data_IF_954943579470
#
_entry.id   IF_954943579470
#
_cell.length_a   1.000
_cell.length_b   1.000
_cell.length_c   1.000
_cell.angle_alpha   90.00
_cell.angle_beta   90.00
_cell.angle_gamma   90.00
#
_symmetry.space_group_name_H-M   'P 1'
#
loop_
_entity.id
_entity.type
_entity.pdbx_description
1 polymer ?
#
# COMPACT_ATOMS: atom_id res chain seq x y z
N UNK A 1 12.10 -18.20 -7.54
CA UNK A 1 11.74 -17.17 -8.70
C UNK A 1 12.77 -16.00 -7.46
N UNK A 2 13.15 -15.32 -8.25
CA UNK A 2 14.39 -14.23 -7.81
C UNK A 2 13.24 -12.72 -7.96
N UNK A 3 12.62 -12.18 -7.19
CA UNK A 3 12.17 -10.95 -7.05
C UNK A 3 13.61 -9.70 -7.04
N UNK A 4 13.76 -9.79 -8.19
CA UNK A 4 15.10 -8.52 -7.94
C UNK A 4 13.87 -7.38 -8.11
N UNK A 5 14.09 -6.60 -6.36
CA UNK A 5 13.52 -5.49 -5.70
C UNK A 5 12.88 -4.37 -6.66
N UNK A 6 12.78 -4.22 -8.06
CA UNK A 6 12.04 -3.24 -8.50
C UNK A 6 10.82 -3.72 -9.67
N UNK A 7 10.77 -4.63 -10.08
CA UNK A 7 10.03 -4.97 -11.12
C UNK A 7 8.40 -5.52 -10.86
N UNK A 8 8.07 -4.37 -10.90
CA UNK A 8 6.25 -4.28 -10.45
C UNK A 8 5.53 -4.33 -11.72
N UNK A 9 4.27 -5.05 -11.85
CA UNK A 9 3.23 -5.21 -12.54
C UNK A 9 2.87 -3.84 -12.63
N UNK A 10 2.87 -2.94 -13.46
CA UNK A 10 2.37 -1.36 -14.16
C UNK A 10 1.18 -1.50 -14.16
N UNK A 11 0.17 -1.98 -13.06
CA UNK A 11 -0.91 -1.59 -12.84
C UNK A 11 -1.74 -0.69 -12.11
N UNK A 12 -0.88 -0.18 -11.18
CA UNK A 12 -0.98 0.71 -10.55
C UNK A 12 -0.42 1.54 -10.58
N UNK A 13 0.57 2.11 -11.59
CA UNK A 13 1.71 2.91 -11.94
C UNK A 13 2.49 3.64 -10.62
N UNK A 14 2.59 2.37 -9.57
CA UNK A 14 3.13 2.99 -8.27
C UNK A 14 4.97 2.67 -7.99
N UNK A 15 5.02 2.64 -9.24
CA UNK A 15 6.64 2.46 -9.71
C UNK A 15 7.68 3.70 -9.14
N UNK A 16 7.10 4.92 -9.59
CA UNK A 16 7.63 6.36 -9.29
C UNK A 16 7.27 6.15 -7.86
N UNK A 17 6.54 6.22 -7.50
CA UNK A 17 5.88 6.51 -6.25
C UNK A 17 6.86 5.77 -5.08
N UNK A 18 6.84 4.28 -5.54
CA UNK A 18 7.71 3.69 -4.74
C UNK A 18 9.08 3.98 -4.22
N UNK A 19 10.00 4.27 -5.67
CA UNK A 19 10.89 4.63 -5.61
C UNK A 19 11.37 6.00 -4.72
N UNK A 20 10.37 6.91 -4.99
CA UNK A 20 10.17 8.25 -3.88
C UNK A 20 10.50 8.22 -2.86
N UNK A 21 8.91 6.88 -2.38
CA UNK A 21 9.12 6.52 -0.51
C UNK A 21 10.70 5.46 -0.27
N UNK A 22 11.17 4.92 -1.08
CA UNK A 22 12.64 4.72 -0.70
C UNK A 22 13.45 5.20 -0.86
N UNK A 23 13.58 6.53 -1.43
CA UNK A 23 14.86 7.64 -1.64
C UNK A 23 13.97 8.34 0.08
N UNK A 24 13.31 9.08 0.31
CA UNK A 24 12.66 9.05 1.23
C UNK A 24 12.53 8.74 2.57
N UNK A 25 12.92 7.25 2.58
CA UNK A 25 13.15 6.11 4.02
C UNK A 25 14.11 6.07 3.76
N UNK A 26 15.38 5.90 3.10
CA UNK A 26 16.83 5.86 3.11
C UNK A 26 17.32 7.06 3.69
N UNK A 27 17.03 8.18 3.45
CA UNK A 27 17.62 9.59 3.25
C UNK A 27 17.33 10.00 4.97
N UNK A 28 15.94 9.55 5.73
CA UNK A 28 15.65 9.45 6.74
C UNK A 28 16.53 8.82 7.67
N UNK A 29 16.48 7.19 7.03
CA UNK A 29 17.54 6.82 8.19
C UNK A 29 19.42 7.41 8.31
N UNK A 30 19.31 7.63 7.05
CA UNK A 30 20.83 8.22 7.07
C UNK A 30 21.33 9.63 7.84
N UNK A 31 20.13 10.66 7.53
CA UNK A 31 20.15 11.49 8.03
C UNK A 31 20.21 11.65 9.73
N UNK A 32 19.20 10.67 10.32
CA UNK A 32 19.43 10.08 11.81
C UNK A 32 20.95 9.76 12.26
N UNK A 33 21.44 8.59 11.30
CA UNK A 33 22.58 8.42 11.69
C UNK A 33 23.85 9.13 11.58
N UNK A 34 23.88 10.17 10.89
CA UNK A 34 25.14 10.85 10.82
C UNK A 34 24.75 12.40 11.65
N UNK A 35 23.32 12.21 12.27
CA UNK A 35 22.82 13.97 13.48
C UNK A 35 23.03 12.63 14.69
N UNK A 36 22.63 11.53 15.13
CA UNK A 36 22.66 10.96 15.89
C UNK A 36 24.60 11.40 17.14
N UNK A 37 25.27 11.11 15.97
CA UNK A 37 26.69 11.41 16.86
C UNK A 37 27.60 12.33 16.01
N UNK A 38 28.23 12.55 16.52
CA UNK A 38 29.09 13.94 16.56
C UNK A 38 30.56 13.23 15.37
N UNK A 39 30.36 12.10 15.29
CA UNK A 39 31.61 10.98 14.63
C UNK A 39 30.96 10.62 13.43
N UNK A 40 32.07 10.25 12.90
CA UNK A 40 31.74 9.93 11.17
C UNK A 40 31.06 8.03 11.71
N UNK A 41 29.81 7.38 11.02
CA UNK A 41 29.44 5.97 11.32
C UNK A 41 30.64 5.16 10.92
N UNK A 42 30.75 4.20 11.48
CA UNK A 42 31.09 3.13 11.35
C UNK A 42 30.62 2.32 10.01
N UNK A 43 31.39 1.50 9.15
CA UNK A 43 30.56 1.01 7.83
C UNK A 43 29.96 -0.41 8.86
N UNK A 44 30.40 -0.59 9.84
CA UNK A 44 28.87 -2.19 10.77
C UNK A 44 27.48 -0.82 10.94
N UNK A 45 27.90 0.40 11.22
CA UNK A 45 26.26 0.66 11.48
C UNK A 45 25.65 1.17 10.10
N UNK A 46 26.36 1.46 9.49
CA UNK A 46 26.11 2.23 7.59
C UNK A 46 25.44 0.50 7.51
N UNK A 47 26.02 -0.78 7.78
CA UNK A 47 25.45 -2.01 7.05
C UNK A 47 24.26 -2.16 7.70
N UNK A 48 24.29 -2.11 9.19
CA UNK A 48 23.21 -2.84 9.92
C UNK A 48 22.18 -1.55 10.00
N UNK A 49 22.30 -0.81 9.10
CA UNK A 49 21.35 0.26 8.96
C UNK A 49 20.63 0.16 7.36
N UNK A 50 21.32 -0.51 6.21
CA UNK A 50 20.63 -0.99 5.42
C UNK A 50 20.25 -2.35 4.97
N UNK A 51 20.62 -3.32 5.97
CA UNK A 51 19.84 -4.32 6.15
C UNK A 51 18.53 -4.13 6.91
N UNK A 52 17.91 -2.94 8.13
CA UNK A 52 17.11 -2.30 8.82
C UNK A 52 16.18 -2.06 7.72
N UNK A 53 17.08 -1.09 6.56
CA UNK A 53 16.41 -0.42 5.39
C UNK A 53 15.37 -1.33 4.53
N UNK A 54 16.31 -2.44 4.26
CA UNK A 54 15.96 -3.90 3.98
C UNK A 54 14.52 -4.82 4.07
N UNK A 55 14.98 -4.91 5.33
CA UNK A 55 13.88 -5.33 6.00
C UNK A 55 12.46 -4.70 6.62
N UNK A 56 12.31 -3.24 6.09
CA UNK A 56 10.95 -2.39 6.27
C UNK A 56 10.70 -2.44 5.03
N UNK A 57 11.66 -2.33 3.91
CA UNK A 57 11.05 -2.06 2.61
C UNK A 57 10.40 -3.32 1.67
N UNK A 58 10.69 -4.41 2.16
CA UNK A 58 10.66 -5.69 1.68
C UNK A 58 8.83 -6.09 1.97
N UNK A 59 8.77 -5.64 2.95
CA UNK A 59 7.02 -6.04 3.63
C UNK A 59 6.31 -4.87 2.57
N UNK A 60 6.78 -3.67 2.52
CA UNK A 60 5.69 -2.75 1.72
C UNK A 60 5.89 -3.16 0.22
N UNK A 61 6.91 -3.51 -0.38
CA UNK A 61 6.87 -3.87 -1.43
C UNK A 61 5.98 -4.88 -1.91
N UNK A 62 5.89 -5.79 -0.91
CA UNK A 62 5.08 -7.55 -1.04
C UNK A 62 3.48 -6.57 -0.99
N UNK A 63 3.20 -5.74 0.04
CA UNK A 63 2.18 -5.67 0.15
C UNK A 63 1.29 -4.73 -1.27
N UNK A 64 2.55 -3.64 -2.02
CA UNK A 64 2.01 -3.55 -2.76
C UNK A 64 2.09 -4.03 -4.41
N UNK A 65 2.72 -5.16 -4.05
CA UNK A 65 2.43 -6.38 -5.48
C UNK A 65 1.47 -7.34 -5.37
N UNK A 66 1.01 -7.55 -3.91
CA UNK A 66 -0.35 -8.40 -3.52
C UNK A 66 -1.57 -7.39 -4.28
N UNK A 67 -1.21 -5.81 -3.83
CA UNK A 67 -2.53 -5.17 -4.45
C UNK A 67 -2.16 -4.89 -5.68
N UNK A 68 -1.46 -4.85 -6.61
CA UNK A 68 -1.38 -4.60 -7.68
C UNK A 68 -1.66 -5.83 -8.47
N UNK A 69 -1.24 -7.09 -8.40
CA UNK A 69 -2.16 -8.42 -8.70
C UNK A 69 -3.89 -8.61 -8.57
N UNK A 70 -4.04 -8.15 -7.32
CA UNK A 70 -5.52 -8.47 -6.92
C UNK A 70 -6.12 -7.31 -7.57
N UNK A 71 -5.51 -6.02 -7.98
CA UNK A 71 -6.69 -4.68 -8.91
C UNK A 71 -6.20 -5.50 -10.23
N UNK A 72 -5.14 -6.24 -10.80
CA UNK A 72 -5.16 -6.37 -11.82
C UNK A 72 -6.16 -8.10 -12.32
N UNK A 73 -6.08 -8.73 -11.09
CA UNK A 73 -7.54 -9.63 -11.16
C UNK A 73 -8.74 -9.18 -11.14
N UNK A 74 -9.14 -8.41 -10.56
CA UNK A 74 -10.43 -7.61 -10.29
C UNK A 74 -10.97 -7.20 -11.81
N UNK A 75 -9.60 -6.61 -12.49
CA UNK A 75 -9.50 -5.85 -13.91
C UNK A 75 -10.22 -6.27 -14.98
N UNK A 76 -8.96 -7.49 -14.73
CA UNK A 76 -9.33 -8.63 -16.09
C UNK A 76 -9.98 -9.37 -15.95
N UNK A 77 -11.22 -9.36 -14.63
CA UNK A 77 -12.08 -10.30 -14.58
C UNK A 77 -11.62 -11.52 -14.17
N UNK A 78 -10.46 -11.94 -13.79
CA UNK A 78 -10.27 -13.17 -13.85
C UNK A 78 -10.50 -14.63 -12.85
N UNK A 79 -11.71 -15.13 -13.38
CA UNK A 79 -12.19 -15.95 -12.28
C UNK A 79 -13.76 -15.84 -11.96
N UNK A 80 -14.51 -16.24 -12.01
CA UNK A 80 -15.56 -16.61 -11.30
C UNK A 80 -15.71 -15.45 -10.13
N UNK A 81 -14.93 -15.60 -9.10
CA UNK A 81 -14.78 -14.38 -7.86
C UNK A 81 -14.77 -13.07 -7.88
N UNK A 82 -13.51 -12.60 -8.91
CA UNK A 82 -13.39 -11.40 -9.54
C UNK A 82 -14.27 -11.09 -9.95
N UNK A 83 -15.00 -11.98 -11.18
CA UNK A 83 -16.25 -11.37 -11.67
C UNK A 83 -17.28 -10.65 -11.30
N UNK A 84 -17.65 -11.35 -10.24
CA UNK A 84 -18.72 -11.40 -9.07
C UNK A 84 -18.25 -9.62 -8.53
N UNK A 85 -16.89 -9.74 -7.81
CA UNK A 85 -16.79 -8.83 -7.16
C UNK A 85 -16.96 -7.23 -8.48
N UNK A 86 -16.52 -7.27 -9.08
CA UNK A 86 -16.09 -6.44 -9.93
C UNK A 86 -17.79 -5.95 -11.04
N UNK A 87 -18.83 -6.82 -11.23
CA UNK A 87 -19.69 -6.39 -11.32
C UNK A 87 -20.94 -6.41 -10.58
N UNK A 88 -20.99 -6.77 -9.14
CA UNK A 88 -22.09 -6.93 -8.73
C UNK A 88 -21.80 -5.86 -7.26
N UNK A 89 -20.65 -6.36 -6.91
CA UNK A 89 -20.08 -5.84 -5.40
C UNK A 89 -19.21 -4.19 -5.74
N UNK A 90 -18.95 -4.05 -6.41
CA UNK A 90 -17.71 -2.78 -6.48
C UNK A 90 -18.89 -1.20 -7.71
N UNK A 91 -20.04 -1.45 -7.89
CA UNK A 91 -21.16 -0.71 -8.33
C UNK A 91 -21.70 -0.05 -7.30
N UNK A 92 -21.86 -0.65 -5.50
CA UNK A 92 -22.19 -0.06 -4.94
C UNK A 92 -21.56 -0.16 -3.60
N UNK A 93 -19.82 -0.21 -3.73
CA UNK A 93 -18.90 0.39 -3.19
C UNK A 93 -18.37 1.64 -2.64
N UNK A 94 -19.68 2.86 -3.76
CA UNK A 94 -19.34 3.94 -3.30
C UNK A 94 -17.79 4.50 -3.16
N UNK A 95 -17.53 5.08 -1.64
CA UNK A 95 -16.28 5.82 -1.56
C UNK A 95 -14.91 4.95 -1.73
N UNK A 96 -15.59 3.65 -1.55
CA UNK A 96 -14.45 2.75 -0.87
C UNK A 96 -13.10 2.70 -1.86
N UNK A 97 -13.04 2.44 -3.28
CA UNK A 97 -11.78 2.79 -3.45
C UNK A 97 -11.10 4.03 -3.79
N UNK A 98 -11.94 5.48 -3.51
CA UNK A 98 -11.50 6.58 -3.30
C UNK A 98 -10.51 6.33 -1.64
N UNK A 99 -11.36 5.35 -0.80
CA UNK A 99 -10.56 5.50 0.43
C UNK A 99 -9.66 4.46 0.65
N UNK A 100 -9.65 3.84 0.30
CA UNK A 100 -8.64 2.69 -0.51
C UNK A 100 -7.32 3.73 -1.19
N UNK A 101 -7.84 4.04 -1.70
CA UNK A 101 -6.44 5.40 -2.29
C UNK A 101 -5.85 6.31 -1.61
N UNK A 102 -6.59 6.69 -0.57
CA UNK A 102 -6.24 7.89 0.26
C UNK A 102 -5.88 7.42 1.42
N UNK A 103 -6.10 5.83 2.06
CA UNK A 103 -5.20 4.99 2.82
C UNK A 103 -3.69 4.49 2.48
N UNK A 104 -3.85 4.50 1.04
CA UNK A 104 -2.70 3.58 0.58
C UNK A 104 -1.69 4.93 0.04
N UNK A 105 -1.90 6.19 -0.21
CA UNK A 105 -1.11 6.95 -0.46
C UNK A 105 -1.07 7.48 0.97
N UNK A 106 -1.26 7.87 2.17
CA UNK A 106 -1.38 8.00 3.29
C UNK A 106 -0.27 7.09 4.12
N UNK A 107 0.08 6.05 3.85
CA UNK A 107 1.08 5.37 3.88
C UNK A 107 2.64 5.43 3.28
N UNK A 108 2.02 6.10 2.02
CA UNK A 108 3.99 6.77 1.89
C UNK A 108 4.34 7.73 2.93
N UNK A 109 6.39 7.16 2.43
CA UNK A 109 7.22 7.88 3.38
C UNK A 109 7.25 9.37 3.04
N UNK A 110 7.43 10.57 3.83
CA UNK A 110 7.80 11.25 3.23
C UNK A 110 9.56 11.68 3.72
N UNK A 111 10.16 12.89 3.23
CA UNK A 111 11.33 13.06 3.63
C UNK A 111 11.36 14.05 5.20
N UNK A 112 11.51 13.32 6.10
CA UNK A 112 11.11 14.36 7.53
C UNK A 112 11.92 15.56 8.02
N UNK A 113 13.30 15.20 7.69
CA UNK A 113 13.94 16.56 7.36
C UNK A 113 13.50 17.89 6.95
N UNK A 114 12.45 17.42 5.88
CA UNK A 114 12.26 18.66 5.08
C UNK A 114 10.56 19.29 5.98
N UNK A 115 10.37 20.49 5.42
CA UNK A 115 8.98 21.15 5.93
C UNK A 115 7.92 20.42 4.76
N UNK A 116 7.01 19.92 5.06
CA UNK A 116 5.86 19.70 4.66
C UNK A 116 5.69 20.61 3.58
N UNK A 117 5.14 20.56 2.15
CA UNK A 117 5.30 21.29 1.23
C UNK A 117 3.54 22.27 1.60
N UNK A 118 3.11 23.47 1.71
CA UNK A 118 1.94 23.90 1.67
C UNK A 118 0.67 23.44 1.26
N UNK A 119 0.91 22.72 -0.06
CA UNK A 119 0.40 22.60 -0.93
C UNK A 119 0.03 21.32 -0.45
N UNK A 120 0.69 20.17 0.48
CA UNK A 120 -0.09 19.01 1.03
C UNK A 120 -1.35 19.11 1.44
N UNK A 121 -1.48 20.15 2.24
CA UNK A 121 -2.44 20.43 3.23
C UNK A 121 -2.51 19.35 4.31
N UNK A 122 -3.67 19.01 5.06
CA UNK A 122 -3.40 17.72 6.40
C UNK A 122 -3.25 16.46 5.72
N UNK A 123 -2.55 16.60 4.46
CA UNK A 123 -2.32 15.32 3.91
C UNK A 123 -3.19 14.23 3.61
N UNK A 124 -3.28 13.16 3.14
CA UNK A 124 -3.94 12.04 3.18
C UNK A 124 -5.18 11.74 3.93
N UNK A 125 -4.80 11.79 5.01
CA UNK A 125 -5.39 11.78 6.67
C UNK A 125 -6.75 12.07 6.96
N UNK A 126 -6.98 13.37 6.14
CA UNK A 126 -8.37 13.94 5.85
C UNK A 126 -9.17 13.32 4.95
N UNK A 127 -8.85 12.27 4.15
CA UNK A 127 -9.51 11.67 3.18
C UNK A 127 -9.56 10.52 3.70
N UNK A 128 -9.33 9.84 4.88
CA UNK A 128 -9.84 8.97 6.36
C UNK A 128 -10.96 8.77 6.42
N UNK A 129 -12.07 8.99 5.39
CA UNK A 129 -13.60 9.22 5.77
C UNK A 129 -13.84 8.65 6.98
N UNK A 130 -14.69 9.37 7.71
CA UNK A 130 -15.94 8.65 8.27
C UNK A 130 -16.60 7.98 7.79
N UNK A 131 -16.41 6.90 6.71
CA UNK A 131 -17.40 5.83 6.12
C UNK A 131 -18.45 4.93 6.81
N UNK A 132 -19.94 5.64 6.72
CA UNK A 132 -20.87 5.23 7.81
C UNK A 132 -21.42 4.15 6.62
N UNK A 133 -21.39 2.68 6.60
CA UNK A 133 -21.93 2.24 5.91
C UNK A 133 -23.36 1.86 5.89
N UNK A 134 -24.11 2.03 4.63
CA UNK A 134 -25.61 1.61 4.80
C UNK A 134 -25.24 0.39 5.24
N UNK A 135 -26.59 0.08 6.02
CA UNK A 135 -26.71 -1.38 5.99
C UNK A 135 -27.15 -2.47 4.80
N UNK A 136 -27.66 -1.83 4.35
CA UNK A 136 -27.47 -2.89 2.56
C UNK A 136 -26.41 -3.32 1.87
N UNK A 137 -25.23 -2.04 2.22
CA UNK A 137 -23.78 -2.28 1.54
C UNK A 137 -23.26 -3.62 2.40
N UNK A 138 -23.47 -3.30 3.58
CA UNK A 138 -22.81 -4.34 5.36
C UNK A 138 -23.51 -5.81 4.24
N UNK A 139 -25.19 -5.79 4.30
CA UNK A 139 -25.47 -7.06 4.31
C UNK A 139 -25.27 -7.78 2.39
N UNK A 140 -24.94 -7.26 1.46
CA UNK A 140 -23.78 -7.51 0.05
C UNK A 140 -22.94 -7.84 0.81
N UNK A 141 -21.98 -7.68 1.58
CA UNK A 141 -20.63 -7.94 1.53
C UNK A 141 -20.66 -9.27 2.56
N UNK A 142 -21.91 -9.55 3.56
CA UNK A 142 -21.57 -10.37 4.31
C UNK A 142 -22.35 -11.69 3.74
N UNK A 143 -23.35 -11.20 2.53
CA UNK A 143 -23.96 -12.43 1.64
C UNK A 143 -22.70 -12.92 0.36
N UNK A 144 -22.05 -12.05 0.30
CA UNK A 144 -21.10 -12.28 -0.84
C UNK A 144 -19.78 -13.35 0.27
N UNK A 145 -19.43 -12.96 1.30
CA UNK A 145 -18.77 -13.37 1.70
C UNK A 145 -18.96 -14.96 2.36
N UNK A 146 -19.98 -15.04 3.26
CA UNK A 146 -20.76 -16.10 3.56
C UNK A 146 -20.93 -17.60 2.30
N UNK A 147 -21.44 -16.75 1.06
CA UNK A 147 -21.17 -18.06 -0.48
C UNK A 147 -20.01 -17.93 -1.00
N UNK A 148 -19.14 -17.06 -0.85
CA UNK A 148 -17.61 -17.96 -1.27
C UNK A 148 -17.35 -18.66 0.08
N UNK A 149 -17.62 -18.58 1.47
CA UNK A 149 -17.11 -19.54 2.54
C UNK A 149 -17.33 -20.90 2.23
N UNK A 150 -18.35 -21.01 1.59
CA UNK A 150 -19.60 -22.10 1.93
C UNK A 150 -18.63 -22.94 0.54
N UNK A 151 -18.69 -22.02 -0.67
CA UNK A 151 -17.90 -22.62 -2.04
C UNK A 151 -16.93 -23.44 -1.96
N UNK A 152 -15.98 -22.35 -0.57
CA UNK A 152 -14.54 -22.97 -0.75
C UNK A 152 -14.41 -24.50 0.08
N UNK A 153 -15.62 -24.37 0.99
CA UNK A 153 -15.59 -26.18 2.14
C UNK A 153 -15.90 -26.88 1.59
N UNK A 154 -17.12 -26.64 -0.03
CA UNK A 154 -17.65 -28.07 -0.70
C UNK A 154 -16.76 -28.67 -1.90
N UNK A 155 -15.18 -28.21 -1.61
CA UNK A 155 -14.39 -28.35 -2.84
C UNK A 155 -13.26 -29.39 -1.89
#
# INVERSE_FOLDING_TARGET
>A
MELTSAQMTPIIGQGANMALEEAAALTNLLTRLVHQDEVMPTSQQVESLLNRFRQMRVDRAKSTFDTSTSLNRLGTQQGFFWTLISRRVLPYAGDMPAYLGSLFAARGEFCRFLPIPRRSGPGWEMYKSKQRWRPVQMVIVILVAVLSYYWLHLQ
#
